data_IF_816469405862
#
_entry.id   IF_816469405862
#
_cell.length_a   1.000
_cell.length_b   1.000
_cell.length_c   1.000
_cell.angle_alpha   90.00
_cell.angle_beta   90.00
_cell.angle_gamma   90.00
#
_symmetry.space_group_name_H-M   'P 1'
#
loop_
_entity.id
_entity.type
_entity.pdbx_description
1 polymer ?
#
# COMPACT_ATOMS: atom_id res chain seq x y z
N UNK A 1 -3.01 -0.02 15.98
CA UNK A 1 -1.81 0.12 16.97
C UNK A 1 -2.62 1.44 17.80
N UNK A 2 -2.50 1.86 18.90
CA UNK A 2 -2.46 3.08 19.73
C UNK A 2 -1.52 3.87 19.82
N UNK A 3 -0.81 4.75 20.64
CA UNK A 3 -0.23 6.27 21.06
C UNK A 3 0.83 5.16 21.68
N UNK A 4 -0.28 4.49 22.78
CA UNK A 4 0.15 3.83 24.21
C UNK A 4 1.32 2.75 23.92
N UNK A 5 0.49 1.77 22.50
CA UNK A 5 1.39 0.88 22.16
C UNK A 5 2.44 1.27 21.25
N UNK A 6 2.83 2.32 20.40
CA UNK A 6 4.15 2.47 20.32
C UNK A 6 4.72 3.12 21.20
N UNK A 7 4.16 3.90 22.25
CA UNK A 7 5.52 4.41 23.53
C UNK A 7 6.08 3.01 24.12
N UNK A 8 4.95 1.96 24.56
CA UNK A 8 5.56 0.73 25.09
C UNK A 8 7.15 0.16 24.28
N UNK A 9 6.85 0.35 22.82
CA UNK A 9 7.72 -0.22 22.30
C UNK A 9 8.94 0.39 22.07
N UNK A 10 8.55 2.15 21.79
CA UNK A 10 9.81 2.74 21.93
C UNK A 10 10.95 2.64 23.31
N UNK A 11 10.28 2.83 24.36
CA UNK A 11 10.49 2.30 25.57
C UNK A 11 11.63 0.74 25.71
N UNK A 12 10.91 0.04 24.93
CA UNK A 12 11.19 -1.28 24.77
C UNK A 12 12.89 -1.31 24.06
N UNK A 13 12.10 -1.01 23.13
CA UNK A 13 13.72 -0.15 22.00
C UNK A 13 14.68 0.35 22.88
N UNK A 14 14.73 1.58 23.67
CA UNK A 14 15.43 2.19 24.08
C UNK A 14 16.53 1.25 25.20
N UNK A 15 15.60 0.54 25.71
CA UNK A 15 16.12 -0.26 26.71
C UNK A 15 16.91 -1.04 26.33
N UNK A 16 16.72 -1.57 25.13
CA UNK A 16 17.43 -2.52 24.39
C UNK A 16 18.83 -2.00 23.62
N UNK A 17 19.26 -0.12 24.30
CA UNK A 17 19.94 -0.01 23.50
C UNK A 17 19.96 0.51 21.77
N UNK A 18 18.93 0.62 21.02
CA UNK A 18 18.50 1.22 19.68
C UNK A 18 18.72 2.41 19.49
N UNK A 19 19.74 2.55 18.70
CA UNK A 19 20.09 3.82 18.46
C UNK A 19 18.97 4.60 17.00
N UNK A 20 18.81 3.52 16.40
CA UNK A 20 17.47 4.27 15.49
C UNK A 20 17.18 3.16 15.19
N UNK A 21 14.99 3.77 15.25
CA UNK A 21 14.41 3.40 15.30
C UNK A 21 13.58 4.00 13.60
N UNK A 22 13.11 2.95 12.57
CA UNK A 22 12.35 2.90 11.70
C UNK A 22 10.97 2.73 11.15
N UNK A 23 9.81 3.33 11.29
CA UNK A 23 8.29 2.86 11.28
C UNK A 23 7.81 3.33 9.96
N UNK A 24 7.51 2.56 9.51
CA UNK A 24 6.94 2.65 8.48
C UNK A 24 5.49 2.55 8.09
N UNK A 25 4.87 3.66 7.87
CA UNK A 25 3.01 3.16 8.27
C UNK A 25 2.59 3.28 7.06
N UNK A 26 1.09 2.42 7.22
CA UNK A 26 0.22 2.42 5.88
C UNK A 26 -0.03 4.22 5.81
N UNK A 27 -0.67 4.17 4.63
CA UNK A 27 -1.50 5.75 4.43
C UNK A 27 -1.89 6.87 5.68
N UNK A 28 -1.23 7.66 5.99
CA UNK A 28 -2.23 8.36 7.00
C UNK A 28 -3.52 9.16 6.34
N UNK A 29 -3.76 9.43 5.49
CA UNK A 29 -4.98 9.29 5.32
C UNK A 29 -6.24 8.43 5.15
N UNK A 30 -6.08 7.02 5.14
CA UNK A 30 -6.70 5.91 5.63
C UNK A 30 -6.88 5.26 6.82
N UNK A 31 -5.63 5.86 7.96
CA UNK A 31 -5.14 4.83 9.27
C UNK A 31 -5.18 5.94 10.19
N UNK A 32 -4.99 6.09 11.50
CA UNK A 32 -4.87 7.06 12.12
C UNK A 32 -3.02 6.67 12.99
N UNK A 33 -2.97 5.56 12.54
CA UNK A 33 -1.58 5.13 13.23
C UNK A 33 -0.44 5.79 12.73
N UNK A 34 -0.35 6.69 11.60
CA UNK A 34 0.86 7.45 11.34
C UNK A 34 1.06 8.25 12.36
N UNK A 35 -0.34 9.13 12.92
CA UNK A 35 -0.34 10.31 13.76
C UNK A 35 -0.48 9.96 15.43
N UNK A 36 -0.60 8.62 15.40
CA UNK A 36 -0.34 7.67 16.99
C UNK A 36 1.08 7.17 16.86
N UNK A 37 1.80 7.39 15.77
CA UNK A 37 2.89 6.79 16.16
C UNK A 37 4.08 8.78 16.08
N UNK A 38 3.48 9.07 15.48
CA UNK A 38 4.11 10.49 15.75
C UNK A 38 3.96 11.11 16.81
N UNK A 39 2.72 11.36 17.88
CA UNK A 39 2.13 11.53 19.19
C UNK A 39 3.34 10.64 19.88
N UNK A 40 3.42 9.16 19.90
CA UNK A 40 3.85 8.98 20.61
C UNK A 40 5.94 8.96 20.81
N UNK A 41 6.47 9.53 19.54
CA UNK A 41 7.34 9.93 19.28
C UNK A 41 7.99 11.03 20.13
N UNK A 42 7.19 11.90 19.29
CA UNK A 42 7.10 13.58 20.43
C UNK A 42 7.19 13.00 22.13
N UNK A 43 6.22 12.43 22.77
CA UNK A 43 6.15 12.19 23.64
C UNK A 43 7.31 11.10 24.35
N UNK A 44 7.64 10.17 23.47
CA UNK A 44 8.70 9.51 24.05
C UNK A 44 10.47 10.63 24.48
N UNK A 45 10.51 11.61 23.76
CA UNK A 45 11.54 12.24 23.72
C UNK A 45 11.32 13.16 24.76
N UNK A 46 10.04 13.75 25.22
CA UNK A 46 9.72 15.02 26.35
C UNK A 46 10.38 13.99 27.53
N UNK A 47 9.60 12.39 27.82
CA UNK A 47 9.63 11.83 28.84
C UNK A 47 11.25 11.18 29.06
N UNK A 48 11.77 10.78 28.43
CA UNK A 48 13.58 10.30 28.08
C UNK A 48 14.41 10.94 27.58
N UNK A 49 14.73 12.29 28.05
CA UNK A 49 15.48 13.59 27.25
C UNK A 49 17.06 13.09 27.46
N UNK A 50 17.01 11.90 27.93
CA UNK A 50 18.60 10.88 28.00
C UNK A 50 18.83 10.42 26.74
N UNK A 51 17.51 9.73 26.44
CA UNK A 51 17.73 9.06 25.57
C UNK A 51 18.56 9.50 23.95
N UNK A 52 19.22 8.63 23.63
CA UNK A 52 19.97 9.05 22.12
C UNK A 52 19.19 8.35 20.89
N UNK A 53 18.07 7.64 20.72
CA UNK A 53 17.77 7.34 20.21
C UNK A 53 16.66 8.09 19.38
N UNK A 54 17.32 8.17 17.75
CA UNK A 54 16.28 8.79 16.24
C UNK A 54 15.69 7.76 16.37
N UNK A 55 14.32 8.25 16.07
CA UNK A 55 12.72 7.63 15.50
C UNK A 55 12.48 8.46 14.21
N UNK A 56 12.75 7.20 12.94
CA UNK A 56 12.20 7.56 11.64
C UNK A 56 10.73 7.39 11.36
N UNK A 57 9.65 8.05 10.82
CA UNK A 57 8.81 7.89 10.47
C UNK A 57 8.27 8.34 9.49
N UNK A 58 8.15 7.33 8.28
CA UNK A 58 7.68 7.36 6.81
C UNK A 58 5.81 7.01 6.52
N UNK A 59 5.36 7.81 6.00
CA UNK A 59 4.41 7.55 5.35
C UNK A 59 4.43 7.29 3.99
N UNK A 60 3.77 5.41 4.14
CA UNK A 60 3.81 4.97 2.81
C UNK A 60 3.22 5.75 1.59
N UNK A 61 1.97 6.49 2.46
CA UNK A 61 0.84 6.61 1.43
C UNK A 61 0.17 5.39 0.78
N UNK A 62 0.45 4.17 1.10
CA UNK A 62 -0.03 3.46 0.43
C UNK A 62 -0.69 2.07 1.27
N UNK A 63 -0.78 0.99 0.57
CA UNK A 63 -1.80 -0.45 1.39
C UNK A 63 -0.63 -1.45 1.06
N UNK A 64 -0.59 -2.58 1.91
CA UNK A 64 -0.28 -4.08 1.60
C UNK A 64 0.95 -3.67 0.78
N UNK A 65 0.82 -4.67 -0.28
CA UNK A 65 2.14 -4.84 -0.51
C UNK A 65 2.91 -3.55 -1.58
N UNK A 66 2.00 -2.53 -1.52
CA UNK A 66 2.85 -1.16 -1.98
C UNK A 66 3.69 -0.57 -1.12
N UNK A 67 3.44 -0.43 0.49
CA UNK A 67 3.99 -0.57 1.78
C UNK A 67 4.99 -1.28 1.88
N UNK A 68 4.90 -2.61 1.89
CA UNK A 68 5.53 -3.42 2.36
C UNK A 68 6.58 -3.79 1.06
N UNK A 69 6.44 -3.59 -0.05
CA UNK A 69 7.66 -3.53 -1.50
C UNK A 69 9.00 -2.53 -0.62
N UNK A 70 8.09 -1.37 0.11
CA UNK A 70 9.49 -0.08 0.61
C UNK A 70 10.17 -0.59 1.75
N UNK A 71 9.14 -1.33 2.75
CA UNK A 71 9.68 -2.14 4.41
C UNK A 71 11.20 -2.93 3.75
N UNK A 72 10.23 -3.99 2.50
CA UNK A 72 11.45 -5.01 2.08
C UNK A 72 13.11 -4.19 2.00
N UNK A 73 12.79 -3.26 1.06
CA UNK A 73 13.97 -2.72 0.16
C UNK A 73 14.80 -1.86 1.56
N UNK A 74 13.73 -0.82 2.09
CA UNK A 74 14.59 -0.38 3.35
C UNK A 74 15.56 -1.27 4.39
N UNK A 75 14.92 -2.42 4.45
CA UNK A 75 15.64 -3.28 4.99
C UNK A 75 16.60 -3.89 4.35
N UNK A 76 17.19 -4.73 3.45
CA UNK A 76 17.87 -4.48 2.26
C UNK A 76 19.04 -3.47 2.29
N UNK A 77 19.11 -2.45 2.49
CA UNK A 77 19.68 -1.03 1.72
C UNK A 77 20.59 -0.83 3.42
N UNK A 78 19.75 -1.25 4.64
CA UNK A 78 20.06 -0.86 5.57
C UNK A 78 21.35 -1.91 6.45
N UNK A 79 21.06 -3.24 5.56
CA UNK A 79 22.00 -4.55 5.81
C UNK A 79 23.00 -4.35 4.69
N UNK A 80 23.28 -3.71 3.36
CA UNK A 80 24.09 -3.14 2.43
C UNK A 80 24.97 -1.95 3.20
N UNK A 81 24.89 -1.09 4.80
CA UNK A 81 25.35 -0.40 5.29
C UNK A 81 24.98 0.90 4.92
N UNK A 82 23.62 1.27 4.05
CA UNK A 82 23.35 2.93 3.83
C UNK A 82 22.91 3.22 4.95
N UNK A 83 22.61 4.53 5.03
CA UNK A 83 22.88 5.24 6.45
C UNK A 83 20.99 5.43 6.47
N UNK A 84 21.07 5.67 7.50
CA UNK A 84 18.98 5.81 7.73
C UNK A 84 18.21 7.22 7.03
N UNK A 85 18.84 7.94 6.83
CA UNK A 85 18.53 9.06 6.18
C UNK A 85 18.17 8.83 4.95
N UNK A 86 19.53 8.00 4.54
CA UNK A 86 19.49 7.82 2.62
C UNK A 86 18.52 6.71 2.38
N UNK A 87 17.90 5.91 3.41
CA UNK A 87 17.20 5.52 3.37
C UNK A 87 15.94 5.85 3.59
N UNK A 88 15.57 6.62 4.09
CA UNK A 88 13.51 7.35 4.39
C UNK A 88 13.73 8.36 2.93
N UNK A 89 14.96 9.22 2.68
CA UNK A 89 15.03 9.95 1.22
C UNK A 89 14.53 8.59 -0.05
N UNK A 90 15.10 7.82 0.21
CA UNK A 90 15.03 6.89 -0.85
C UNK A 90 12.93 6.34 -0.82
N UNK A 91 13.05 5.96 0.45
CA UNK A 91 11.61 5.64 0.37
C UNK A 91 10.56 6.38 0.37
N UNK A 92 10.77 8.05 0.44
CA UNK A 92 9.60 8.73 0.40
C UNK A 92 9.67 9.32 -1.22
N UNK A 93 11.01 9.16 -1.64
CA UNK A 93 11.15 8.79 -3.41
C UNK A 93 10.29 7.81 -3.89
N UNK A 94 10.46 6.42 -3.51
CA UNK A 94 9.89 5.28 -3.84
C UNK A 94 8.35 5.37 -3.82
N UNK A 95 7.71 5.86 -2.60
CA UNK A 95 6.33 6.02 -2.42
C UNK A 95 5.78 7.29 -3.25
N UNK A 96 6.27 7.94 -3.44
CA UNK A 96 5.87 9.24 -4.65
C UNK A 96 5.47 8.52 -5.87
N UNK A 97 5.88 7.25 -5.98
CA UNK A 97 6.05 6.40 -7.46
C UNK A 97 5.04 5.12 -7.92
N UNK A 98 4.60 5.01 -5.96
CA UNK A 98 3.81 3.68 -6.23
C UNK A 98 2.60 3.93 -6.59
N UNK A 99 2.11 3.40 -7.59
CA UNK A 99 0.52 3.14 -7.65
C UNK A 99 0.02 1.77 -7.34
N UNK A 100 -1.23 1.32 -6.99
CA UNK A 100 -2.40 0.76 -6.50
C UNK A 100 -3.66 0.69 -7.51
N UNK A 101 -3.70 -0.04 -8.20
CA UNK A 101 -5.36 -0.43 -8.99
C UNK A 101 -5.76 -1.59 -8.27
N UNK A 102 -6.89 -1.30 -7.85
CA UNK A 102 -8.02 -2.07 -6.90
C UNK A 102 -8.99 -2.15 -8.13
N UNK A 103 -9.66 -3.86 -7.55
CA UNK A 103 -11.20 -4.19 -8.09
C UNK A 103 -11.88 -4.65 -7.28
N UNK A 104 -13.03 -4.58 -7.26
CA UNK A 104 -13.75 -5.63 -6.01
C UNK A 104 -14.66 -6.17 -6.83
N UNK A 105 -15.08 -6.97 -6.92
CA UNK A 105 -16.11 -8.28 -8.04
C UNK A 105 -17.45 -7.68 -7.04
N UNK A 106 -17.81 -7.66 -5.86
CA UNK A 106 -19.17 -7.30 -5.11
C UNK A 106 -18.84 -5.81 -4.63
N UNK A 107 -19.40 -4.57 -4.43
CA UNK A 107 -19.42 -3.56 -4.27
C UNK A 107 -20.04 -3.46 -2.98
N UNK A 108 -20.73 -4.26 -1.89
CA UNK A 108 -21.47 -4.62 -0.75
C UNK A 108 -20.59 -4.00 0.41
N UNK A 109 -19.51 -4.58 0.39
CA UNK A 109 -18.28 -4.01 1.69
C UNK A 109 -17.64 -3.17 1.03
N UNK A 110 -17.30 -2.87 0.15
CA UNK A 110 -16.23 -2.01 -0.16
C UNK A 110 -16.93 -0.35 -0.08
N UNK A 111 -18.50 -0.56 -0.18
CA UNK A 111 -19.01 0.80 -0.34
C UNK A 111 -19.46 1.25 1.31
N UNK A 112 -19.85 0.42 2.07
CA UNK A 112 -19.40 0.19 4.04
C UNK A 112 -18.07 0.64 4.15
N UNK A 113 -17.09 -0.04 3.62
CA UNK A 113 -15.94 0.50 4.50
C UNK A 113 -15.67 1.76 4.78
N UNK A 114 -16.01 2.89 3.78
CA UNK A 114 -16.04 4.40 4.26
C UNK A 114 -13.87 4.93 3.54
N UNK A 115 -13.45 3.45 3.54
CA UNK A 115 -12.06 4.03 3.21
C UNK A 115 -12.00 3.86 1.63
N UNK A 116 -12.41 3.48 0.91
CA UNK A 116 -12.60 3.72 -0.43
C UNK A 116 -13.91 4.70 -1.01
N UNK A 117 -13.82 5.64 -0.96
CA UNK A 117 -15.01 6.65 -0.78
C UNK A 117 -15.44 7.08 -2.12
N UNK A 118 -14.85 6.61 -3.06
CA UNK A 118 -15.32 6.27 -4.05
C UNK A 118 -16.08 5.37 -4.47
N UNK A 119 -16.32 4.66 -3.73
CA UNK A 119 -17.02 3.63 -4.22
C UNK A 119 -18.28 4.11 -3.33
N UNK A 120 -18.88 4.80 -2.73
CA UNK A 120 -19.70 5.77 -2.17
C UNK A 120 -20.73 6.44 -3.01
N UNK A 121 -20.20 6.64 -4.32
CA UNK A 121 -20.85 7.67 -5.35
C UNK A 121 -21.28 6.01 -6.76
N UNK A 122 -21.05 5.22 -6.29
CA UNK A 122 -21.97 4.16 -6.79
C UNK A 122 -23.03 3.48 -6.60
N UNK A 123 -24.15 4.55 -7.55
CA UNK A 123 -25.88 3.93 -7.15
C UNK A 123 -26.15 3.04 -7.74
N UNK A 124 -26.53 1.91 -6.80
CA UNK A 124 -27.25 0.98 -7.38
C UNK A 124 -26.49 -0.47 -7.57
N UNK A 125 -27.08 -1.39 -7.71
CA UNK A 125 -26.07 -2.50 -8.22
C UNK A 125 -26.09 -2.34 -9.96
N UNK A 126 -24.91 -1.92 -10.74
CA UNK A 126 -24.78 -2.08 -11.65
C UNK A 126 -24.07 -3.49 -12.29
N UNK A 127 -25.60 -4.54 -12.59
CA UNK A 127 -25.44 -5.70 -13.45
C UNK A 127 -24.10 -5.55 -14.27
N UNK A 128 -23.12 -6.36 -13.32
CA UNK A 128 -21.92 -6.89 -14.25
C UNK A 128 -20.64 -6.10 -15.14
N UNK A 129 -21.32 -4.36 -13.93
CA UNK A 129 -20.39 -3.56 -14.10
C UNK A 129 -19.29 -3.95 -13.11
N UNK A 130 -17.89 -3.61 -13.02
CA UNK A 130 -17.22 -3.41 -12.24
C UNK A 130 -15.95 -2.00 -12.35
N UNK A 131 -16.28 -1.63 -11.31
CA UNK A 131 -15.18 -0.38 -11.06
C UNK A 131 -13.88 -0.88 -10.65
N UNK A 132 -12.62 -0.31 -11.46
CA UNK A 132 -11.61 -0.41 -11.36
C UNK A 132 -10.82 1.06 -10.27
N UNK A 133 -10.60 1.16 -9.14
CA UNK A 133 -10.17 2.06 -8.46
C UNK A 133 -8.68 2.49 -8.19
N UNK A 134 -7.94 3.72 -8.54
CA UNK A 134 -6.73 3.51 -7.71
C UNK A 134 -7.20 4.39 -6.48
N UNK A 135 -5.98 3.96 -5.24
CA UNK A 135 -5.57 4.64 -4.37
C UNK A 135 -4.64 5.64 -4.27
N UNK A 136 -4.68 6.67 -4.11
CA UNK A 136 -3.11 7.77 -4.56
C UNK A 136 -3.81 8.73 -2.97
N UNK A 137 -2.28 8.62 -2.15
CA UNK A 137 -2.41 9.69 -1.11
C UNK A 137 -3.33 9.46 -0.22
N UNK A 138 -4.02 8.84 -0.13
CA UNK A 138 -5.51 8.33 0.83
C UNK A 138 -6.71 8.32 0.51
N UNK A 139 -6.38 8.90 -0.83
CA UNK A 139 -7.99 9.20 -1.67
C UNK A 139 -8.30 7.88 -3.13
N UNK A 140 -9.67 7.93 -2.89
CA UNK A 140 -9.52 6.53 -3.71
C UNK A 140 -10.65 7.82 -4.94
N UNK A 141 -9.79 6.68 -6.33
CA UNK A 141 -10.16 7.40 -7.54
C UNK A 141 -10.93 6.08 -8.62
N UNK A 142 -12.33 6.27 -9.07
CA UNK A 142 -12.75 5.67 -10.00
C UNK A 142 -12.33 5.90 -11.32
N UNK A 143 -11.22 4.98 -12.06
CA UNK A 143 -10.47 5.20 -13.04
C UNK A 143 -11.12 4.67 -14.54
N UNK A 144 -12.03 3.43 -14.01
CA UNK A 144 -12.61 2.87 -15.23
C UNK A 144 -13.81 2.22 -14.70
N UNK A 145 -14.67 2.38 -15.51
CA UNK A 145 -15.60 1.42 -15.08
C UNK A 145 -15.89 0.14 -16.56
N UNK A 146 -15.92 -0.77 -16.37
CA UNK A 146 -16.20 -2.15 -17.28
C UNK A 146 -16.94 -3.15 -17.17
N UNK A 147 -17.70 -3.34 -18.29
CA UNK A 147 -18.60 -4.34 -18.42
C UNK A 147 -18.54 -5.67 -18.22
N UNK A 148 -18.32 -6.86 -17.19
CA UNK A 148 -17.94 -8.36 -17.31
C UNK A 148 -16.31 -8.36 -16.69
N UNK A 149 -16.19 -9.47 -16.05
CA UNK A 149 -15.19 -10.02 -15.35
C UNK A 149 -14.20 -10.32 -16.05
N UNK A 150 -14.03 -10.50 -17.21
CA UNK A 150 -12.57 -10.53 -18.25
C UNK A 150 -12.15 -9.23 -18.82
N UNK A 151 -12.99 -8.56 -19.08
CA UNK A 151 -13.19 -6.82 -18.89
C UNK A 151 -12.03 -6.14 -17.98
N UNK A 152 -12.59 -6.44 -17.00
CA UNK A 152 -11.60 -6.03 -15.53
C UNK A 152 -10.40 -6.63 -15.66
N UNK A 153 -10.10 -7.45 -16.00
CA UNK A 153 -8.54 -8.34 -16.37
C UNK A 153 -7.61 -7.77 -16.94
N UNK A 154 -8.44 -7.37 -18.36
CA UNK A 154 -7.33 -7.22 -19.53
C UNK A 154 -7.75 -5.52 -19.52
N UNK A 155 -8.58 -4.65 -18.69
CA UNK A 155 -8.23 -3.55 -18.16
C UNK A 155 -7.67 -3.32 -17.31
N UNK A 156 -7.68 -3.80 -16.35
CA UNK A 156 -6.30 -3.50 -14.71
C UNK A 156 -4.94 -3.84 -15.39
N UNK A 157 -4.43 -4.77 -16.53
CA UNK A 157 -3.25 -5.14 -16.67
C UNK A 157 -2.90 -4.34 -18.20
N UNK A 158 -3.82 -3.86 -18.85
CA UNK A 158 -3.62 -2.54 -19.58
C UNK A 158 -3.28 -1.16 -18.84
N UNK A 159 -3.76 -0.88 -17.72
CA UNK A 159 -3.63 0.33 -17.11
C UNK A 159 -2.50 0.35 -16.85
N UNK A 160 -2.52 -0.77 -16.52
CA UNK A 160 -0.74 -1.10 -15.53
C UNK A 160 0.76 -1.19 -16.48
N UNK A 161 0.58 -1.57 -17.47
CA UNK A 161 1.36 -1.53 -18.34
C UNK A 161 1.53 -0.10 -18.80
N UNK A 162 0.25 0.51 -19.31
CA UNK A 162 0.63 2.22 -19.69
C UNK A 162 1.04 2.85 -18.89
N UNK A 163 1.05 3.17 -17.13
CA UNK A 163 1.89 3.82 -16.46
C UNK A 163 2.67 3.27 -15.91
N UNK A 164 3.20 2.09 -15.78
CA UNK A 164 4.06 1.61 -14.56
C UNK A 164 5.88 2.19 -15.42
N UNK A 165 6.55 2.53 -14.49
CA UNK A 165 8.01 2.78 -15.34
C UNK A 165 8.61 1.20 -15.66
N UNK A 166 9.13 1.10 -17.04
CA UNK A 166 9.77 0.07 -17.64
C UNK A 166 10.70 -0.84 -16.85
N UNK A 167 10.87 -2.17 -16.45
CA UNK A 167 11.42 -3.18 -15.69
C UNK A 167 11.70 -2.32 -14.41
N UNK A 168 10.36 -2.16 -13.80
CA UNK A 168 10.05 -2.19 -12.71
C UNK A 168 9.27 -3.76 -11.89
N UNK A 169 9.88 -3.73 -10.84
CA UNK A 169 8.64 -4.83 -10.11
C UNK A 169 7.37 -4.67 -10.08
N UNK A 170 6.08 -5.34 -10.28
CA UNK A 170 4.80 -5.33 -9.83
C UNK A 170 4.65 -6.37 -9.36
N UNK A 171 3.74 -6.36 -8.20
CA UNK A 171 2.94 -7.13 -7.53
C UNK A 171 1.28 -7.58 -7.99
N UNK A 172 0.82 -8.87 -7.93
CA UNK A 172 -0.75 -9.26 -8.10
C UNK A 172 -0.96 -9.28 -6.59
N UNK A 173 -2.03 -8.79 -6.04
CA UNK A 173 -2.96 -9.00 -4.69
C UNK A 173 -4.34 -9.69 -4.69
N UNK A 174 -4.05 -10.81 -4.81
CA UNK A 174 -5.66 -11.68 -4.92
C UNK A 174 -6.06 -11.98 -3.50
N UNK A 175 -7.39 -11.81 -3.25
CA UNK A 175 -8.48 -12.34 -2.19
C UNK A 175 -8.60 -13.89 -2.31
N UNK A 176 -8.59 -14.77 -3.69
CA UNK A 176 -8.57 -15.81 -4.15
C UNK A 176 -8.10 -16.31 -4.99
N UNK A 177 -7.48 -17.57 -5.05
CA UNK A 177 -6.44 -18.33 -6.25
C UNK A 177 -7.00 -18.38 -7.59
N UNK A 178 -8.45 -18.37 -7.55
CA UNK A 178 -9.04 -18.57 -8.51
C UNK A 178 -8.67 -17.10 -9.49
N UNK A 179 -8.37 -16.48 -9.28
CA UNK A 179 -8.15 -15.18 -9.98
C UNK A 179 -6.31 -15.25 -10.30
N UNK A 180 -5.47 -15.47 -9.70
CA UNK A 180 -4.39 -16.02 -10.10
C UNK A 180 -4.04 -16.40 -11.28
N UNK A 181 -4.62 -17.11 -11.60
CA UNK A 181 -3.54 -17.84 -13.48
C UNK A 181 -3.97 -16.39 -14.22
N UNK A 182 -5.30 -15.87 -14.82
CA UNK A 182 -5.72 -14.90 -14.86
C UNK A 182 -5.43 -13.33 -15.18
N UNK A 183 -4.81 -13.29 -13.84
CA UNK A 183 -4.18 -11.87 -14.28
C UNK A 183 -2.41 -12.48 -14.02
N UNK A 184 -2.04 -13.41 -13.76
CA UNK A 184 -0.60 -13.34 -14.17
C UNK A 184 -0.45 -13.45 -15.75
N UNK A 185 -1.28 -14.12 -16.69
CA UNK A 185 -1.48 -14.32 -17.89
C UNK A 185 -1.68 -12.88 -18.54
N UNK A 186 -2.65 -12.23 -17.88
CA UNK A 186 -3.06 -10.67 -18.59
C UNK A 186 -1.93 -10.30 -18.23
N UNK A 187 -1.29 -9.79 -17.13
CA UNK A 187 -0.25 -8.62 -16.87
C UNK A 187 0.95 -8.98 -17.52
N UNK A 188 1.36 -10.38 -17.66
CA UNK A 188 2.61 -10.80 -18.23
C UNK A 188 2.26 -10.68 -19.72
N UNK A 189 1.54 -10.79 -20.52
CA UNK A 189 1.43 -10.75 -21.93
C UNK A 189 1.74 -9.07 -22.25
N UNK A 190 0.96 -8.40 -20.99
CA UNK A 190 0.95 -6.45 -21.14
C UNK A 190 2.33 -5.88 -20.75
N UNK A 191 2.76 -6.40 -20.02
CA UNK A 191 4.24 -6.21 -19.29
C UNK A 191 5.75 -6.39 -19.93
N UNK A 192 5.50 -8.07 -20.62
CA UNK A 192 6.30 -8.80 -20.87
C UNK A 192 6.97 -9.58 -20.44
N UNK A 193 6.68 -9.36 -19.25
CA UNK A 193 7.55 -10.11 -17.78
C UNK A 193 6.82 -10.43 -16.78
N UNK A 194 6.89 -11.65 -15.85
CA UNK A 194 6.57 -12.08 -15.12
C UNK A 194 6.10 -11.33 -13.95
N UNK A 195 5.37 -11.17 -13.05
CA UNK A 195 4.64 -10.23 -11.40
C UNK A 195 6.09 -11.03 -11.06
N UNK A 196 6.62 -10.00 -10.02
CA UNK A 196 7.89 -10.12 -8.83
C UNK A 196 7.02 -11.02 -7.88
N UNK A 197 5.85 -11.01 -7.54
CA UNK A 197 5.25 -11.71 -6.45
C UNK A 197 3.99 -11.42 -6.27
N UNK A 198 3.77 -12.59 -6.13
CA UNK A 198 1.68 -12.87 -5.70
C UNK A 198 1.83 -12.83 -4.30
N UNK A 199 0.65 -12.06 -3.72
CA UNK A 199 0.34 -12.12 -2.14
C UNK A 199 -1.11 -11.92 -2.26
N UNK A 200 -1.25 -12.92 -0.47
CA UNK A 200 -2.85 -13.02 -0.29
C UNK A 200 -2.93 -11.69 0.48
N UNK A 201 -4.51 -10.92 0.33
CA UNK A 201 -5.02 -9.93 0.46
C UNK A 201 -5.46 -10.15 2.30
N UNK A 202 -4.85 -9.91 3.27
CA UNK A 202 -5.21 -9.65 4.19
C UNK A 202 -6.26 -9.90 4.88
N UNK A 203 -6.90 -9.65 6.08
CA UNK A 203 -7.91 -9.71 6.69
C UNK A 203 -8.46 -8.31 6.64
N UNK A 204 -7.55 -7.20 7.45
CA UNK A 204 -7.51 -6.02 6.92
C UNK A 204 -7.74 -5.29 5.76
N UNK A 205 -7.21 -5.97 4.82
CA UNK A 205 -7.46 -5.33 3.40
C UNK A 205 -9.21 -5.69 3.21
N UNK A 206 -9.45 -7.15 3.30
CA UNK A 206 -10.24 -7.76 3.02
C UNK A 206 -11.83 -7.56 3.90
N UNK A 207 -11.53 -6.90 5.15
CA UNK A 207 -12.63 -6.52 5.80
C UNK A 207 -13.00 -5.33 5.14
N UNK A 208 -12.45 -4.54 4.21
CA UNK A 208 -13.05 -2.97 3.42
C UNK A 208 -13.21 -3.27 2.16
N UNK A 209 -12.62 -4.16 1.40
CA UNK A 209 -12.93 -4.65 -0.15
C UNK A 209 -14.10 -5.75 -0.36
N UNK A 210 -13.85 -6.64 0.55
CA UNK A 210 -15.12 -8.10 0.55
C UNK A 210 -13.68 -9.39 0.24
N UNK A 211 -14.52 -9.89 -0.02
CA UNK A 211 -13.53 -11.24 -0.24
C UNK A 211 -13.37 -11.53 -1.41
N UNK A 212 -13.81 -10.49 -2.37
CA UNK A 212 -13.65 -10.71 -3.95
C UNK A 212 -12.96 -9.35 -4.08
N UNK A 213 -11.32 -9.56 -4.23
CA UNK A 213 -10.99 -8.39 -4.77
C UNK A 213 -9.54 -8.39 -5.22
N UNK A 214 -9.05 -8.11 -6.15
CA UNK A 214 -7.63 -7.75 -7.14
C UNK A 214 -6.94 -6.77 -6.55
N UNK A 215 -5.84 -6.85 -6.43
CA UNK A 215 -5.47 -5.45 -6.41
C UNK A 215 -3.92 -5.94 -7.35
N UNK A 216 -3.47 -4.46 -8.12
CA UNK A 216 -1.97 -4.70 -9.00
C UNK A 216 -1.34 -3.43 -8.09
N UNK A 217 -0.15 -4.01 -7.91
CA UNK A 217 0.72 -2.73 -7.44
C UNK A 217 2.20 -2.47 -8.43
N UNK A 218 2.59 -1.42 -8.58
CA UNK A 218 3.68 -1.05 -9.22
C UNK A 218 4.58 0.51 -9.13
N UNK A 219 5.64 0.04 -9.39
CA UNK A 219 5.85 2.08 -9.25
C UNK A 219 5.47 2.33 -10.75
N UNK A 220 5.28 3.78 -11.10
CA UNK A 220 4.71 4.47 -12.17
C UNK A 220 5.58 6.10 -12.43
N UNK A 221 5.25 6.88 -13.16
CA UNK A 221 6.03 7.86 -12.99
C UNK A 221 5.88 8.95 -11.58
N UNK A 222 6.77 9.56 -11.17
CA UNK A 222 6.45 10.51 -9.84
C UNK A 222 5.10 11.43 -10.09
N UNK A 223 4.66 10.93 -9.48
CA UNK A 223 3.07 12.25 -9.44
C UNK A 223 3.74 13.15 -8.86
N UNK A 224 3.07 14.22 -9.94
CA UNK A 224 3.71 15.46 -9.43
C UNK A 224 3.17 16.40 -8.44
N UNK A 225 3.13 16.76 -6.75
CA UNK A 225 2.64 17.37 -6.10
C UNK A 225 1.48 18.06 -6.77
#
# INVERSE_FOLDING_TARGET
ITQFEFMERFEEYDRQGVEQALYISINAGGSGTNAAAHAAAAQFHEEHPESRMEIFIVDSHAYSMAEGAGVIEAKRRLDDGETMEAVVEFLNDKYARMEILLTAYTLKVIRKSGRISAAAAIAGDLLGIHPIFTLNDGVSHIVKKVRGEKAVVSGMAAMMAERMAQGTPYYIGISDRKYEDEYVEACTKKVGYAPAGIFRLGCAVLSNTGAEAVGLVFEGEKRRA
#
